data_IF_196970881539
#
_entry.id   IF_196970881539
#
_cell.length_a   1.000
_cell.length_b   1.000
_cell.length_c   1.000
_cell.angle_alpha   90.00
_cell.angle_beta   90.00
_cell.angle_gamma   90.00
#
_symmetry.space_group_name_H-M   'P 1'
#
loop_
_entity.id
_entity.type
_entity.pdbx_description
1 polymer ?
#
# COMPACT_ATOMS: atom_id res chain seq x y z
N UNK A 1 1.50 -17.60 -0.37
CA UNK A 1 2.10 -16.59 0.20
C UNK A 1 1.75 -15.60 0.98
N UNK A 2 2.41 -15.32 2.21
CA UNK A 2 2.02 -14.75 2.98
C UNK A 2 2.12 -12.95 2.83
N UNK A 3 0.52 -12.26 2.79
CA UNK A 3 0.59 -11.08 2.25
C UNK A 3 1.27 -9.87 3.95
N UNK A 4 0.87 -10.94 4.99
CA UNK A 4 1.94 -10.05 5.78
C UNK A 4 3.18 -9.77 5.96
N UNK A 5 3.98 -10.58 5.61
CA UNK A 5 5.38 -10.65 5.17
C UNK A 5 5.72 -9.93 4.40
N UNK A 6 4.97 -9.58 3.13
CA UNK A 6 5.37 -8.86 2.52
C UNK A 6 5.02 -7.20 2.92
N UNK A 7 3.99 -6.71 3.59
CA UNK A 7 3.88 -5.89 3.89
C UNK A 7 4.87 -5.45 4.61
N UNK A 8 5.48 -6.39 5.92
CA UNK A 8 6.52 -5.87 6.87
C UNK A 8 7.69 -5.93 5.96
N UNK A 9 7.94 -6.48 5.41
CA UNK A 9 9.47 -6.49 4.20
C UNK A 9 9.40 -4.98 3.44
N UNK A 10 7.99 -4.78 2.96
CA UNK A 10 7.77 -3.11 2.04
C UNK A 10 8.31 -2.51 2.97
N UNK A 11 7.74 -2.47 4.48
CA UNK A 11 8.11 -1.38 5.50
C UNK A 11 9.53 -1.53 5.85
N UNK A 12 9.73 -2.55 5.59
CA UNK A 12 11.75 -2.50 6.38
C UNK A 12 12.65 -1.82 4.90
N UNK A 13 11.87 -2.09 3.65
CA UNK A 13 12.26 -1.59 2.75
C UNK A 13 12.28 -0.03 2.79
N UNK A 14 11.28 0.40 3.08
CA UNK A 14 11.21 2.30 3.26
C UNK A 14 12.21 2.78 4.20
N UNK A 15 11.84 2.38 4.81
CA UNK A 15 12.74 2.69 6.22
C UNK A 15 14.46 2.76 5.79
N UNK A 16 14.92 1.78 4.84
CA UNK A 16 15.78 1.72 4.02
C UNK A 16 16.02 2.45 3.09
N UNK A 17 14.94 3.50 2.44
CA UNK A 17 15.36 4.49 1.24
C UNK A 17 14.87 3.54 0.19
N UNK A 18 14.53 2.32 0.15
CA UNK A 18 14.26 1.41 -1.11
C UNK A 18 12.78 1.72 -1.51
N UNK A 19 12.32 2.59 -1.76
CA UNK A 19 11.07 3.24 -2.26
C UNK A 19 10.37 2.39 -3.45
N UNK A 20 11.26 2.27 -4.23
CA UNK A 20 10.78 1.85 -5.45
C UNK A 20 10.38 0.28 -5.22
N UNK A 21 11.39 -0.72 -4.55
CA UNK A 21 11.52 -2.25 -4.15
C UNK A 21 9.71 -2.25 -2.98
N UNK A 22 9.93 -1.00 -1.55
CA UNK A 22 9.36 -1.04 -0.98
C UNK A 22 7.90 -1.04 -1.47
N UNK A 23 7.14 -0.14 -2.36
CA UNK A 23 6.36 0.00 -3.27
C UNK A 23 5.72 -1.19 -4.29
N UNK A 24 6.41 -2.12 -5.23
CA UNK A 24 6.10 -3.40 -4.82
C UNK A 24 5.77 -4.26 -4.88
N UNK A 25 6.08 -4.26 -3.11
CA UNK A 25 6.30 -5.44 -2.30
C UNK A 25 4.77 -4.87 -1.74
N UNK A 26 4.57 -3.84 -0.94
CA UNK A 26 2.95 -3.11 -0.75
C UNK A 26 1.96 -3.70 -1.95
N UNK A 27 2.39 -3.16 -3.41
CA UNK A 27 0.91 -3.72 -4.22
C UNK A 27 1.05 -5.30 -4.08
N UNK A 28 2.08 -6.01 -4.28
CA UNK A 28 1.84 -7.97 -4.33
C UNK A 28 1.31 -8.10 -2.34
N UNK A 29 1.60 -6.81 -1.70
CA UNK A 29 0.50 -7.71 -0.31
C UNK A 29 -0.72 -7.57 -0.26
N UNK A 30 -1.21 -6.14 -1.12
CA UNK A 30 -2.21 -5.71 -1.12
C UNK A 30 -3.10 -6.69 -1.63
N UNK A 31 -2.33 -7.17 -3.42
CA UNK A 31 -3.09 -8.08 -4.16
C UNK A 31 -3.14 -9.30 -3.48
N UNK A 32 -2.17 -10.17 -2.81
CA UNK A 32 -2.25 -11.00 -1.92
C UNK A 32 -3.49 -11.54 -0.33
N UNK A 33 -3.39 -10.01 -0.16
CA UNK A 33 -4.46 -9.21 1.01
C UNK A 33 -5.72 -9.12 1.14
N UNK A 34 -6.27 -9.05 2.16
CA UNK A 34 -7.77 -8.15 2.46
C UNK A 34 -7.82 -6.75 1.43
N UNK A 35 -8.56 -6.70 0.32
CA UNK A 35 -8.08 -5.50 0.02
C UNK A 35 -9.44 -4.42 0.60
N UNK A 36 -9.54 -4.74 1.79
CA UNK A 36 -10.47 -4.30 3.07
C UNK A 36 -10.15 -3.19 3.84
N UNK A 37 -10.41 -2.54 4.55
CA UNK A 37 -10.21 -2.39 6.14
C UNK A 37 -8.90 -1.53 6.00
N UNK A 38 -8.44 -1.72 7.62
CA UNK A 38 -6.93 -1.34 7.46
C UNK A 38 -5.86 -1.73 6.73
N UNK A 39 -6.17 -3.48 6.45
CA UNK A 39 -5.05 -3.55 5.26
C UNK A 39 -4.89 -3.01 3.93
N UNK A 40 -5.53 -2.62 3.38
CA UNK A 40 -5.81 -1.84 2.20
C UNK A 40 -5.24 -0.21 2.38
N UNK A 41 -5.74 0.89 3.60
CA UNK A 41 -5.09 1.65 4.22
C UNK A 41 -3.67 1.59 4.34
N UNK A 42 -3.63 0.67 4.92
CA UNK A 42 -2.00 0.78 5.53
C UNK A 42 -0.85 0.43 4.10
N UNK A 43 -1.31 -0.31 3.04
CA UNK A 43 -0.81 -0.82 1.95
C UNK A 43 -0.47 0.96 0.89
N UNK A 44 -1.50 1.39 0.89
CA UNK A 44 -1.71 2.52 0.47
C UNK A 44 -1.77 3.26 0.82
N UNK A 45 -1.13 3.72 1.77
CA UNK A 45 -0.35 4.93 2.56
C UNK A 45 1.48 4.67 2.31
N UNK A 46 1.75 3.33 2.75
CA UNK A 46 3.25 3.29 2.40
C UNK A 46 3.59 3.49 1.19
N UNK A 47 2.86 3.13 -0.72
CA UNK A 47 2.58 3.38 -1.60
C UNK A 47 2.66 5.31 -1.64
N UNK A 48 2.07 5.85 -0.86
CA UNK A 48 2.35 7.28 -1.11
C UNK A 48 3.30 8.06 -0.08
N UNK A 49 3.89 7.09 0.44
CA UNK A 49 4.95 7.37 1.04
C UNK A 49 6.22 6.98 0.88
N UNK A 50 6.61 5.94 -0.47
CA UNK A 50 7.35 5.82 -0.99
C UNK A 50 7.11 6.83 -2.25
N UNK A 51 6.14 7.39 -2.60
CA UNK A 51 6.16 8.21 -4.06
C UNK A 51 5.90 9.72 -3.67
N UNK A 52 6.18 10.00 -2.38
CA UNK A 52 6.34 11.30 -1.58
C UNK A 52 8.16 11.05 -1.75
N UNK A 53 8.78 10.52 -1.17
CA UNK A 53 10.30 10.01 -0.79
C UNK A 53 10.34 10.40 -2.20
N UNK A 54 10.02 10.08 -3.58
CA UNK A 54 10.81 9.93 -4.82
C UNK A 54 10.18 11.17 -5.60
N UNK A 55 9.77 12.29 -4.95
CA UNK A 55 9.12 13.61 -5.28
C UNK A 55 7.80 13.37 -6.29
N UNK A 56 7.56 11.86 -5.90
CA UNK A 56 6.39 12.30 -7.32
C UNK A 56 4.85 12.36 -6.21
N UNK A 57 5.05 13.67 -6.09
CA UNK A 57 3.46 14.01 -5.24
C UNK A 57 2.16 13.79 -5.98
N UNK A 58 1.92 13.55 -6.78
CA UNK A 58 0.58 13.60 -7.76
C UNK A 58 0.53 11.86 -7.67
N UNK A 59 1.11 10.94 -7.54
CA UNK A 59 1.16 9.81 -7.54
C UNK A 59 1.04 9.74 -5.77
N UNK A 60 1.27 10.27 -4.77
CA UNK A 60 1.55 10.44 -3.34
C UNK A 60 -0.19 10.72 -3.35
N UNK A 61 -0.33 11.62 -3.51
CA UNK A 61 -2.12 12.06 -3.39
C UNK A 61 -3.12 11.03 -3.83
N UNK A 62 -2.40 10.69 -4.96
CA UNK A 62 -3.57 9.37 -5.79
C UNK A 62 -3.77 8.13 -4.69
N UNK A 63 -2.60 7.99 -4.23
CA UNK A 63 -2.07 6.85 -2.88
C UNK A 63 -2.97 7.12 -1.92
N UNK A 64 -2.91 8.50 -1.47
CA UNK A 64 -3.42 8.63 -0.53
C UNK A 64 -5.30 8.75 -0.65
N UNK A 65 -5.97 9.27 -1.77
CA UNK A 65 -6.94 9.49 -1.82
C UNK A 65 -7.72 7.93 -2.00
N UNK A 66 -6.96 6.80 -2.62
CA UNK A 66 -7.26 5.24 -2.70
C UNK A 66 -6.98 4.98 -0.94
N UNK A 67 -6.24 4.94 -0.28
CA UNK A 67 -6.40 5.17 1.44
C UNK A 67 -7.32 5.52 2.25
N UNK A 68 -8.05 6.47 1.65
CA UNK A 68 -9.14 6.94 2.71
C UNK A 68 -10.51 6.22 1.74
N UNK A 69 -10.27 5.69 0.48
CA UNK A 69 -11.84 5.09 -0.16
C UNK A 69 -11.67 3.66 -0.14
N UNK A 70 -11.08 3.10 1.41
CA UNK A 70 -10.23 1.55 1.33
C UNK A 70 -11.95 1.13 1.92
N UNK A 71 -12.35 -0.04 1.29
CA UNK A 71 -13.51 -0.46 1.47
C UNK A 71 -13.57 -0.70 2.84
N UNK A 72 -14.37 -0.57 4.11
CA UNK A 72 -14.68 -1.53 5.50
C UNK A 72 -15.20 -2.33 5.29
N UNK A 73 -16.45 -2.86 4.77
CA UNK A 73 -17.03 -4.09 4.26
C UNK A 73 -16.55 -4.45 2.70
N UNK A 74 -16.63 -6.35 2.60
CA UNK A 74 -16.82 -6.66 1.11
C UNK A 74 -18.03 -6.15 0.57
N UNK A 75 -17.72 -5.67 -0.86
CA UNK A 75 -18.37 -4.98 -1.83
C UNK A 75 -19.47 -6.32 -2.35
N UNK A 76 -20.78 -6.15 -1.98
CA UNK A 76 -22.04 -7.20 -2.49
C UNK A 76 -21.72 -7.51 -4.14
N UNK A 77 -20.88 -9.05 -4.48
CA UNK A 77 -21.40 -9.11 -5.54
C UNK A 77 -22.54 -9.63 -5.83
N UNK A 78 -23.22 -9.03 -6.93
CA UNK A 78 -24.31 -8.89 -7.77
C UNK A 78 -24.13 -9.49 -8.89
#
# INVERSE_FOLDING_TARGET
ENPRLWQLKAEALLRQGEFLDAEKLAMKSYDLGSQIGEWCMRNWLLIAETRDALGDASTSEAARRRADGCPTRPLPRY
#
